data_IF_749541477887
#
_entry.id   IF_749541477887
#
_cell.length_a   1.000
_cell.length_b   1.000
_cell.length_c   1.000
_cell.angle_alpha   90.00
_cell.angle_beta   90.00
_cell.angle_gamma   90.00
#
_symmetry.space_group_name_H-M   'P 1'
#
loop_
_entity.id
_entity.type
_entity.pdbx_description
1 polymer ?
#
# COMPACT_ATOMS: atom_id res chain seq x y z
N UNK A 1 2.43 17.81 -56.59
CA UNK A 1 2.44 16.76 -55.79
C UNK A 1 3.39 15.66 -55.60
N UNK A 2 4.21 15.51 -54.82
CA UNK A 2 4.84 13.93 -54.76
C UNK A 2 5.02 13.58 -53.29
N UNK A 3 4.71 11.98 -53.47
CA UNK A 3 3.89 11.10 -52.18
C UNK A 3 5.48 11.26 -51.28
N UNK A 4 5.68 11.90 -50.58
CA UNK A 4 6.17 11.46 -48.79
C UNK A 4 5.62 9.93 -48.68
N UNK A 5 7.05 9.40 -48.67
CA UNK A 5 6.86 7.80 -47.78
C UNK A 5 6.71 8.73 -45.93
N UNK A 6 5.67 8.45 -45.36
CA UNK A 6 5.91 8.13 -43.67
C UNK A 6 6.74 6.97 -43.54
N UNK A 7 8.07 7.43 -43.20
CA UNK A 7 8.71 6.59 -42.12
C UNK A 7 8.25 6.42 -40.87
N UNK A 8 7.71 4.87 -40.60
CA UNK A 8 7.36 4.75 -39.08
C UNK A 8 8.64 4.69 -38.03
N UNK A 9 8.98 5.40 -37.58
CA UNK A 9 9.70 5.57 -36.40
C UNK A 9 8.96 5.15 -35.54
N UNK A 10 9.52 3.10 -35.63
CA UNK A 10 9.18 2.32 -34.29
C UNK A 10 10.47 2.88 -33.28
N UNK A 11 10.01 3.73 -32.41
CA UNK A 11 10.93 3.87 -31.07
C UNK A 11 10.12 2.61 -30.57
N UNK A 12 11.77 1.88 -30.38
CA UNK A 12 12.04 0.55 -29.37
C UNK A 12 11.57 1.30 -27.72
N UNK A 13 10.80 0.92 -27.48
CA UNK A 13 10.46 0.93 -25.52
C UNK A 13 11.96 0.46 -25.60
N UNK A 14 13.05 1.22 -25.28
CA UNK A 14 14.06 0.81 -24.34
C UNK A 14 13.21 0.55 -23.17
N UNK A 15 13.95 -0.38 -22.77
CA UNK A 15 13.29 -1.10 -21.37
C UNK A 15 14.31 0.17 -20.38
N UNK A 16 13.35 0.68 -19.64
CA UNK A 16 14.26 1.04 -18.03
C UNK A 16 15.38 -0.26 -17.77
N UNK A 17 16.54 0.24 -17.22
CA UNK A 17 17.17 -1.40 -16.96
C UNK A 17 16.31 -1.44 -15.13
N UNK A 18 15.89 -2.60 -15.13
CA UNK A 18 15.56 -3.46 -14.23
C UNK A 18 17.02 -3.38 -12.74
N UNK A 19 16.26 -2.65 -11.79
CA UNK A 19 17.30 -2.33 -10.47
C UNK A 19 17.22 -4.19 -10.12
N UNK A 20 16.06 -4.84 -10.03
CA UNK A 20 16.40 -6.29 -9.50
C UNK A 20 15.45 -7.29 -10.45
N UNK A 21 15.96 -8.12 -11.57
CA UNK A 21 15.50 -8.92 -11.99
C UNK A 21 15.29 -10.44 -11.29
N UNK A 22 15.15 -10.65 -9.83
CA UNK A 22 15.23 -11.91 -9.31
C UNK A 22 14.18 -11.89 -8.27
N UNK A 23 13.54 -12.65 -7.15
CA UNK A 23 13.29 -12.70 -6.00
C UNK A 23 14.38 -13.03 -5.06
N UNK A 24 14.75 -12.33 -4.15
CA UNK A 24 15.22 -12.40 -2.98
C UNK A 24 14.39 -12.58 -1.88
N UNK A 25 14.69 -13.80 -1.22
CA UNK A 25 14.41 -14.33 0.24
C UNK A 25 15.01 -14.83 0.98
N UNK A 26 15.00 -14.82 2.48
CA UNK A 26 15.66 -15.24 3.33
C UNK A 26 15.31 -16.84 3.05
N UNK A 27 16.54 -17.56 3.93
CA UNK A 27 16.80 -19.11 3.92
C UNK A 27 15.88 -19.76 5.12
N UNK A 28 15.78 -18.81 6.16
CA UNK A 28 14.57 -19.18 7.03
C UNK A 28 13.63 -19.66 6.87
N UNK A 29 12.71 -18.63 6.32
CA UNK A 29 11.35 -18.26 4.96
C UNK A 29 11.39 -19.16 4.23
N UNK A 30 12.16 -19.43 3.47
CA UNK A 30 11.98 -20.44 2.08
C UNK A 30 12.08 -21.51 2.69
N UNK A 31 12.72 -22.41 4.06
CA UNK A 31 12.54 -23.59 4.66
C UNK A 31 11.36 -23.71 5.65
N UNK A 32 10.94 -22.53 5.52
CA UNK A 32 9.61 -22.73 6.91
C UNK A 32 8.58 -23.97 6.25
N UNK A 33 7.86 -24.28 7.07
CA UNK A 33 7.13 -25.20 7.02
C UNK A 33 5.43 -24.40 6.61
N UNK A 34 5.70 -23.25 7.35
CA UNK A 34 4.50 -22.06 6.81
C UNK A 34 4.33 -21.03 5.57
N UNK A 35 3.26 -21.54 4.89
CA UNK A 35 2.85 -21.10 3.64
C UNK A 35 3.60 -19.06 3.56
N UNK A 36 3.14 -18.80 4.38
CA UNK A 36 3.10 -17.62 4.91
C UNK A 36 4.38 -16.91 4.93
N UNK A 37 5.61 -17.32 5.48
CA UNK A 37 6.28 -17.21 6.34
C UNK A 37 7.37 -16.94 4.66
N UNK A 38 7.50 -17.47 3.48
CA UNK A 38 8.06 -17.24 2.27
C UNK A 38 7.78 -15.86 1.85
N UNK A 39 6.00 -16.02 1.84
CA UNK A 39 5.29 -14.74 1.16
C UNK A 39 5.67 -13.65 2.03
N UNK A 40 5.41 -13.37 3.45
CA UNK A 40 6.12 -12.12 4.23
C UNK A 40 7.11 -11.89 4.23
N UNK A 41 8.46 -12.98 3.64
CA UNK A 41 9.89 -12.50 3.34
C UNK A 41 9.99 -11.95 2.11
N UNK A 42 8.71 -12.40 1.16
CA UNK A 42 9.24 -11.51 -0.58
C UNK A 42 8.52 -9.91 0.15
N UNK A 43 7.35 -9.87 0.81
CA UNK A 43 7.03 -8.66 1.02
C UNK A 43 8.08 -7.36 1.44
N UNK A 44 8.66 -8.11 2.51
CA UNK A 44 9.38 -7.65 3.64
C UNK A 44 10.62 -6.83 2.57
N UNK A 45 11.07 -7.67 1.63
CA UNK A 45 11.88 -7.53 0.69
C UNK A 45 11.34 -6.02 -0.11
N UNK A 46 10.60 -6.40 -0.71
CA UNK A 46 9.53 -5.08 -2.00
C UNK A 46 9.46 -3.91 -1.30
N UNK A 47 9.01 -4.16 0.30
CA UNK A 47 8.63 -2.90 0.83
C UNK A 47 9.59 -2.16 1.61
N UNK A 48 11.14 -2.92 1.82
CA UNK A 48 12.73 -2.40 2.01
C UNK A 48 12.97 -2.03 0.97
N UNK A 49 12.48 -2.26 -0.37
CA UNK A 49 13.50 -1.83 -1.83
C UNK A 49 12.62 -0.54 -2.33
N UNK A 50 11.60 -0.12 -1.96
CA UNK A 50 10.66 0.52 -2.63
C UNK A 50 10.91 1.72 -1.16
N UNK A 51 11.01 1.24 0.19
CA UNK A 51 11.05 2.36 0.83
C UNK A 51 12.15 3.10 0.71
N UNK A 52 13.71 2.30 0.16
CA UNK A 52 14.90 2.75 -0.48
C UNK A 52 15.38 3.60 -1.61
N UNK A 53 14.04 3.81 -2.15
CA UNK A 53 14.32 4.55 -3.17
C UNK A 53 13.91 4.34 -4.79
N UNK A 54 13.47 2.60 -4.48
CA UNK A 54 13.71 1.84 -5.53
C UNK A 54 12.24 1.92 -6.30
N UNK A 55 12.09 2.08 -7.38
CA UNK A 55 10.64 2.36 -8.28
C UNK A 55 9.71 1.26 -8.29
N UNK A 56 8.86 1.04 -8.86
CA UNK A 56 7.85 0.08 -8.50
C UNK A 56 8.00 -1.13 -9.61
N UNK A 57 8.26 -1.03 -10.67
CA UNK A 57 8.46 -1.10 -12.46
C UNK A 57 10.11 -1.17 -12.56
N UNK A 58 11.04 -1.25 -11.44
CA UNK A 58 12.48 -1.63 -11.26
C UNK A 58 12.75 -3.08 -10.69
N UNK A 59 11.56 -3.54 -9.97
CA UNK A 59 11.42 -4.90 -9.76
C UNK A 59 10.97 -6.01 -10.31
N UNK A 60 11.63 -7.26 -10.00
CA UNK A 60 11.20 -8.25 -10.83
C UNK A 60 9.10 -8.44 -10.43
N UNK A 61 8.67 -8.66 -11.93
CA UNK A 61 7.52 -9.21 -12.13
C UNK A 61 6.53 -10.05 -11.05
N UNK A 62 7.86 -10.92 -11.07
CA UNK A 62 7.51 -12.06 -10.06
C UNK A 62 7.26 -11.70 -8.59
N UNK A 63 8.33 -10.79 -8.12
CA UNK A 63 8.50 -10.36 -6.55
C UNK A 63 6.63 -9.60 -6.62
N UNK A 64 6.99 -8.49 -7.51
CA UNK A 64 5.20 -7.88 -7.17
C UNK A 64 4.21 -8.47 -7.73
N UNK A 65 4.01 -9.26 -8.33
CA UNK A 65 2.91 -10.27 -8.39
C UNK A 65 2.49 -10.95 -7.75
N UNK A 66 3.59 -11.22 -6.15
CA UNK A 66 3.71 -12.30 -5.33
C UNK A 66 2.94 -11.22 -4.09
N UNK A 67 3.51 -10.21 -4.05
CA UNK A 67 3.26 -8.93 -3.24
C UNK A 67 2.12 -8.25 -2.96
N UNK A 68 1.34 -7.95 -4.42
CA UNK A 68 0.08 -7.46 -4.51
C UNK A 68 -0.90 -8.21 -4.72
N UNK A 69 -0.45 -9.92 -4.81
CA UNK A 69 -1.67 -11.02 -4.98
C UNK A 69 -1.92 -11.22 -2.88
N UNK A 70 -0.91 -10.92 -2.64
CA UNK A 70 -0.93 -10.94 -1.16
C UNK A 70 -1.59 -10.16 -0.52
N UNK A 71 -1.43 -8.81 -1.20
CA UNK A 71 -1.77 -7.27 -0.79
C UNK A 71 -3.93 -7.70 -0.90
N UNK A 72 -4.08 -8.15 -2.02
CA UNK A 72 -5.35 -8.34 -2.42
C UNK A 72 -6.24 -9.46 -1.97
N UNK A 73 -5.17 -10.50 -1.71
CA UNK A 73 -5.95 -11.45 -0.70
C UNK A 73 -6.12 -11.00 1.00
N UNK A 74 -5.11 -10.08 1.36
CA UNK A 74 -5.21 -9.12 2.71
C UNK A 74 -6.46 -8.52 2.87
N UNK A 75 -6.63 -7.70 1.88
CA UNK A 75 -7.94 -6.96 1.78
C UNK A 75 -9.31 -7.41 1.56
N UNK A 76 -9.00 -8.45 1.02
CA UNK A 76 -10.40 -9.12 0.52
C UNK A 76 -10.58 -9.77 1.99
N UNK A 77 -9.68 -10.78 2.58
CA UNK A 77 -10.40 -11.16 3.99
C UNK A 77 -10.53 -10.58 5.05
N UNK A 78 -10.07 -9.03 4.87
CA UNK A 78 -10.11 -8.46 6.10
C UNK A 78 -11.17 -8.00 5.99
N UNK A 79 -12.27 -7.12 4.57
CA UNK A 79 -13.17 -6.42 4.08
C UNK A 79 -13.57 -6.12 3.05
N UNK A 80 -13.42 -7.56 2.58
CA UNK A 80 -14.07 -7.50 1.12
C UNK A 80 -13.25 -7.15 -0.02
N UNK A 81 -14.19 -7.41 -1.25
CA UNK A 81 -13.48 -6.68 -2.59
C UNK A 81 -13.70 -4.92 -2.29
N UNK A 82 -14.95 -4.66 -1.47
CA UNK A 82 -14.40 -2.88 -1.44
C UNK A 82 -13.76 -2.75 -0.67
N UNK A 83 -13.05 -3.40 0.35
CA UNK A 83 -12.39 -2.85 1.08
C UNK A 83 -10.64 -2.76 0.25
N UNK A 84 -10.56 -3.56 -0.89
CA UNK A 84 -9.28 -3.55 -1.62
C UNK A 84 -9.56 -2.83 -3.01
N UNK A 85 -10.77 -2.85 -3.44
CA UNK A 85 -11.22 -1.13 -4.14
C UNK A 85 -10.95 -0.24 -3.73
N UNK A 86 -10.92 0.31 -2.81
CA UNK A 86 -11.20 1.56 -1.39
C UNK A 86 -9.40 1.61 -1.56
N UNK A 87 -8.96 0.71 -0.88
CA UNK A 87 -7.12 0.69 -0.42
C UNK A 87 -6.16 0.75 -0.97
N UNK A 88 -7.05 -0.15 -2.87
CA UNK A 88 -5.73 0.19 -3.93
C UNK A 88 -5.87 1.32 -4.56
N UNK A 89 -7.13 2.21 -4.24
CA UNK A 89 -7.21 3.46 -5.29
C UNK A 89 -7.46 3.17 -6.56
N UNK A 90 -7.75 1.53 -6.47
CA UNK A 90 -8.46 1.19 -8.21
C UNK A 90 -7.02 1.36 -9.25
N UNK A 91 -5.52 1.57 -8.60
CA UNK A 91 -4.53 2.22 -8.97
C UNK A 91 -4.14 0.99 -10.08
N UNK A 92 -3.83 1.38 -11.39
CA UNK A 92 -3.27 0.56 -12.62
C UNK A 92 -2.09 -0.31 -12.22
N UNK A 93 -1.30 0.07 -11.50
CA UNK A 93 -0.19 -0.74 -11.56
C UNK A 93 -0.46 -1.74 -10.56
N UNK A 94 -1.44 -1.05 -9.60
CA UNK A 94 -1.81 -2.26 -8.07
C UNK A 94 -2.33 -3.37 -9.15
N UNK A 95 -3.38 -3.14 -9.68
CA UNK A 95 -4.31 -3.86 -9.91
C UNK A 95 -3.33 -4.88 -11.39
N UNK A 96 -3.03 -4.16 -12.12
CA UNK A 96 -2.19 -4.73 -13.31
C UNK A 96 -1.38 -5.68 -12.69
N UNK A 97 -0.24 -5.96 -11.75
CA UNK A 97 0.09 -6.92 -10.68
C UNK A 97 -0.31 -7.54 -9.73
N UNK A 98 -1.80 -7.86 -9.54
CA UNK A 98 -2.94 -8.51 -9.25
C UNK A 98 -3.22 -9.68 -10.37
N UNK A 99 -3.65 -9.44 -11.34
CA UNK A 99 -4.04 -9.83 -12.32
C UNK A 99 -2.56 -10.54 -13.07
N UNK A 100 -1.64 -10.32 -13.23
CA UNK A 100 -0.54 -10.73 -13.81
C UNK A 100 0.84 -11.65 -12.26
N UNK A 101 0.18 -11.31 -11.09
CA UNK A 101 0.59 -12.44 -10.39
C UNK A 101 -0.54 -13.37 -10.57
N UNK A 102 -1.65 -13.33 -10.25
CA UNK A 102 -2.60 -14.76 -10.33
C UNK A 102 -2.35 -15.48 -11.66
N UNK A 103 -1.86 -15.00 -12.51
CA UNK A 103 -1.97 -15.58 -13.65
C UNK A 103 -0.50 -16.55 -13.56
N UNK A 104 0.90 -15.83 -13.48
CA UNK A 104 2.12 -16.45 -12.99
C UNK A 104 1.87 -17.65 -11.82
N UNK A 105 0.78 -17.68 -10.85
CA UNK A 105 0.88 -18.43 -10.01
C UNK A 105 -0.08 -19.66 -10.53
N UNK A 106 -0.65 -19.65 -12.18
CA UNK A 106 -1.38 -20.37 -12.38
C UNK A 106 -2.95 -20.73 -11.53
N UNK A 107 -3.44 -19.46 -10.75
CA UNK A 107 -4.30 -19.33 -9.74
C UNK A 107 -5.48 -18.77 -10.73
N UNK A 108 -5.86 -20.33 -11.68
CA UNK A 108 -6.66 -19.42 -12.88
C UNK A 108 -7.98 -19.26 -12.61
N UNK A 109 -8.65 -19.69 -11.74
CA UNK A 109 -10.52 -19.69 -10.95
C UNK A 109 -10.09 -18.13 -10.25
N UNK A 110 -9.13 -17.92 -9.35
CA UNK A 110 -9.08 -16.73 -8.96
C UNK A 110 -8.62 -15.15 -10.09
N UNK A 111 -8.15 -15.60 -10.84
CA UNK A 111 -7.60 -14.48 -12.19
C UNK A 111 -9.27 -14.65 -12.71
N UNK A 112 -9.99 -15.67 -13.33
CA UNK A 112 -11.50 -15.02 -13.38
C UNK A 112 -12.27 -14.42 -12.56
N UNK A 113 -12.28 -14.58 -11.05
CA UNK A 113 -12.78 -13.83 -10.60
C UNK A 113 -12.79 -12.20 -10.78
N UNK A 114 -10.92 -12.33 -10.28
CA UNK A 114 -10.63 -10.90 -10.03
C UNK A 114 -10.92 -9.96 -11.66
N UNK A 115 -11.02 -10.58 -12.48
CA UNK A 115 -11.39 -10.63 -14.06
C UNK A 115 -13.21 -10.18 -13.89
N UNK A 116 -13.79 -9.98 -13.33
CA UNK A 116 -15.26 -9.98 -13.33
C UNK A 116 -15.61 -8.59 -12.24
N UNK A 117 -14.30 -8.41 -11.24
CA UNK A 117 -14.31 -7.69 -9.88
C UNK A 117 -13.56 -5.68 -11.13
N UNK A 118 -13.10 -6.60 -11.89
CA UNK A 118 -12.82 -5.19 -13.05
C UNK A 118 -13.46 -4.87 -13.89
N UNK A 119 -14.72 -5.45 -14.26
CA UNK A 119 -15.54 -5.79 -15.47
C UNK A 119 -16.54 -4.56 -14.56
N UNK A 120 -17.04 -5.30 -13.21
CA UNK A 120 -17.54 -4.25 -12.63
C UNK A 120 -16.96 -2.78 -12.07
N UNK A 121 -15.60 -2.53 -12.00
CA UNK A 121 -15.08 -1.23 -12.11
C UNK A 121 -15.17 -0.87 -13.31
N UNK A 122 -15.42 -1.04 -14.07
CA UNK A 122 -15.46 -0.77 -15.68
C UNK A 122 -16.74 -0.47 -16.27
N UNK A 123 -17.96 -0.75 -15.27
CA UNK A 123 -18.77 -0.32 -16.28
C UNK A 123 -19.42 0.61 -15.08
N UNK A 124 -18.51 0.89 -14.42
CA UNK A 124 -19.01 2.23 -13.25
C UNK A 124 -18.88 4.03 -13.56
N UNK A 125 -19.94 4.90 -13.41
CA UNK A 125 -19.61 5.98 -14.09
C UNK A 125 -18.40 6.81 -13.24
N UNK A 126 -17.94 8.07 -13.91
CA UNK A 126 -17.08 9.03 -13.17
C UNK A 126 -17.72 9.52 -11.36
N UNK A 127 -19.18 9.26 -11.63
CA UNK A 127 -19.43 9.80 -10.26
C UNK A 127 -19.33 8.75 -9.50
N UNK A 128 -20.48 7.33 -9.87
CA UNK A 128 -20.00 6.38 -8.65
C UNK A 128 -18.78 6.21 -8.76
N UNK A 129 -17.76 6.00 -9.35
CA UNK A 129 -16.49 6.16 -8.94
C UNK A 129 -16.08 7.33 -8.15
N UNK A 130 -16.32 8.34 -8.07
CA UNK A 130 -15.93 9.23 -7.04
C UNK A 130 -16.52 9.03 -5.56
N UNK A 131 -17.83 8.78 -5.24
CA UNK A 131 -18.42 8.37 -4.50
C UNK A 131 -17.80 7.19 -3.39
N UNK A 132 -16.92 6.46 -4.18
CA UNK A 132 -16.48 5.29 -3.52
C UNK A 132 -15.24 5.89 -2.50
N UNK A 133 -14.64 6.47 -3.42
CA UNK A 133 -13.26 7.33 -2.82
C UNK A 133 -13.48 8.26 -1.88
N UNK A 134 -14.64 9.41 -1.78
CA UNK A 134 -15.50 10.15 -0.97
C UNK A 134 -15.84 9.91 -0.02
N UNK A 135 -17.14 8.94 0.41
CA UNK A 135 -17.43 8.53 1.25
C UNK A 135 -16.70 7.38 2.37
N UNK A 136 -16.57 6.43 1.32
CA UNK A 136 -16.19 4.95 1.30
C UNK A 136 -17.33 4.42 1.59
N UNK A 137 -18.70 5.14 0.70
CA UNK A 137 -20.03 4.24 0.54
C UNK A 137 -20.44 4.22 -0.77
N UNK A 138 -20.53 2.83 -0.58
CA UNK A 138 -20.61 2.12 -1.98
C UNK A 138 -22.51 1.86 -2.10
N UNK A 139 -22.76 2.40 -3.39
CA UNK A 139 -24.22 2.57 -4.00
C UNK A 139 -24.77 1.44 -3.18
N UNK A 140 -26.20 0.58 -2.66
CA UNK A 140 -27.17 -0.14 -2.72
C UNK A 140 -26.50 -1.39 -3.80
N UNK A 141 -26.68 -1.30 -4.86
CA UNK A 141 -26.78 -2.16 -6.07
C UNK A 141 -25.16 -2.75 -6.21
N UNK A 142 -24.01 -1.72 -5.64
CA UNK A 142 -23.05 -1.67 -5.90
C UNK A 142 -22.20 -2.99 -4.74
N UNK A 143 -22.48 -2.70 -3.69
CA UNK A 143 -22.36 -3.44 -2.07
C UNK A 143 -23.02 -4.50 -2.95
N UNK A 144 -24.04 -5.11 -2.99
CA UNK A 144 -24.19 -6.06 -3.57
C UNK A 144 -23.62 -6.83 -4.53
N UNK A 145 -23.15 -6.13 -5.47
CA UNK A 145 -22.47 -6.89 -6.33
C UNK A 145 -21.05 -7.38 -5.90
N UNK A 146 -20.23 -6.17 -5.06
CA UNK A 146 -18.96 -6.80 -4.31
C UNK A 146 -19.43 -7.66 -3.10
N UNK A 147 -20.25 -7.61 -2.48
CA UNK A 147 -20.44 -9.09 -1.99
C UNK A 147 -20.35 -10.28 -2.28
N UNK A 148 -21.60 -10.44 -3.33
CA UNK A 148 -21.73 -11.55 -3.86
C UNK A 148 -20.02 -11.86 -4.23
N UNK A 149 -19.14 -11.10 -4.89
CA UNK A 149 -18.32 -11.34 -5.60
C UNK A 149 -16.82 -12.02 -4.57
N UNK A 150 -17.31 -11.12 -2.98
CA UNK A 150 -16.24 -11.53 -1.69
C UNK A 150 -17.05 -12.86 -1.51
N UNK A 151 -18.23 -12.69 -1.14
CA UNK A 151 -18.60 -14.36 -1.15
C UNK A 151 -18.15 -15.56 -1.64
N UNK A 152 -18.27 -15.31 -3.30
CA UNK A 152 -17.55 -16.19 -4.22
C UNK A 152 -15.95 -16.68 -3.71
N UNK A 153 -15.12 -15.48 -3.51
CA UNK A 153 -13.88 -14.99 -3.40
C UNK A 153 -13.19 -16.06 -1.69
N UNK A 154 -14.27 -16.19 -1.01
CA UNK A 154 -14.12 -17.22 0.22
C UNK A 154 -14.35 -18.25 -0.02
N UNK A 155 -15.94 -18.49 -0.17
CA UNK A 155 -15.56 -20.71 -0.84
C UNK A 155 -14.43 -20.90 -1.53
N UNK A 156 -14.15 -19.94 -2.62
CA UNK A 156 -12.54 -20.47 -3.58
C UNK A 156 -11.81 -20.31 -3.37
N UNK A 157 -11.46 -19.71 -1.82
CA UNK A 157 -10.32 -19.66 -1.02
C UNK A 157 -10.05 -20.92 -0.23
N UNK A 158 -11.35 -21.32 0.09
CA UNK A 158 -11.12 -22.65 1.20
C UNK A 158 -10.90 -23.87 0.08
N UNK A 159 -11.34 -23.89 -1.15
CA UNK A 159 -10.52 -24.64 -1.98
C UNK A 159 -9.46 -24.51 -2.65
N UNK A 160 -8.99 -23.90 -3.45
CA UNK A 160 -8.15 -23.20 -3.91
C UNK A 160 -7.52 -21.95 -2.87
N UNK A 161 -6.64 -22.14 -2.34
CA UNK A 161 -5.72 -21.51 -1.55
C UNK A 161 -4.89 -20.39 -1.90
N UNK A 162 -4.88 -18.93 -2.17
CA UNK A 162 -4.44 -18.06 -2.47
C UNK A 162 -2.48 -18.42 -1.99
N UNK A 163 -2.56 -18.07 -0.73
CA UNK A 163 -1.49 -18.48 0.70
C UNK A 163 -0.94 -19.37 -0.46
N UNK A 164 -1.52 -20.51 -0.27
CA UNK A 164 -0.53 -21.72 -1.10
C UNK A 164 -0.02 -21.57 -2.23
N UNK A 165 -0.99 -21.03 -3.07
CA UNK A 165 -0.33 -21.04 -4.67
C UNK A 165 0.56 -19.91 -4.45
N UNK A 166 0.35 -18.93 -4.11
CA UNK A 166 1.57 -17.93 -3.85
C UNK A 166 2.81 -18.28 -3.66
N UNK A 167 2.80 -19.37 -2.25
CA UNK A 167 4.36 -19.80 -1.23
C UNK A 167 4.65 -20.98 -2.08
N UNK A 168 4.09 -21.59 -3.08
CA UNK A 168 4.22 -22.85 -3.82
C UNK A 168 5.06 -21.95 -5.29
N UNK A 169 4.28 -20.82 -5.97
CA UNK A 169 5.15 -20.17 -7.10
C UNK A 169 6.35 -19.56 -6.61
N UNK A 170 6.31 -18.85 -5.34
CA UNK A 170 7.62 -17.73 -5.01
C UNK A 170 9.12 -19.33 -4.59
N UNK A 171 8.51 -20.59 -3.99
CA UNK A 171 9.63 -21.76 -4.49
C UNK A 171 9.80 -22.17 -5.45
N UNK A 172 9.08 -22.12 -6.06
CA UNK A 172 9.13 -22.97 -7.56
C UNK A 172 10.30 -21.61 -8.62
N UNK A 173 10.30 -20.90 -8.32
CA UNK A 173 11.19 -19.79 -9.12
C UNK A 173 12.56 -20.20 -9.71
N UNK A 174 12.84 -20.27 -10.98
CA UNK A 174 14.27 -20.35 -11.26
C UNK A 174 14.86 -19.54 -10.76
N UNK A 175 14.45 -18.30 -11.15
CA UNK A 175 15.45 -16.33 -10.58
C UNK A 175 14.68 -16.36 -9.24
N UNK A 176 14.56 -17.37 -8.17
CA UNK A 176 14.78 -17.25 -6.76
C UNK A 176 16.23 -17.35 -5.79
N UNK A 177 16.58 -16.11 -5.63
CA UNK A 177 18.05 -16.04 -4.64
C UNK A 177 17.47 -16.51 -3.01
N UNK A 178 18.20 -16.99 -2.55
CA UNK A 178 17.48 -17.70 -1.48
C UNK A 178 18.92 -16.90 -0.35
N UNK A 179 19.12 -15.86 0.29
CA UNK A 179 19.96 -15.50 1.48
C UNK A 179 19.87 -16.03 2.53
N UNK A 180 20.99 -16.39 3.45
CA UNK A 180 21.16 -16.53 4.82
C UNK A 180 20.52 -15.06 5.54
N UNK A 181 19.20 -15.16 6.64
CA UNK A 181 18.75 -14.11 6.99
C UNK A 181 19.97 -13.38 8.02
N UNK A 182 21.11 -13.58 8.30
CA UNK A 182 22.53 -12.37 8.92
C UNK A 182 23.21 -11.91 7.63
N UNK A 183 22.72 -12.86 6.59
CA UNK A 183 23.72 -11.56 5.18
C UNK A 183 22.41 -10.90 4.08
N UNK A 184 21.48 -10.87 4.54
CA UNK A 184 20.34 -10.51 3.85
C UNK A 184 20.18 -8.94 3.70
N UNK A 185 20.24 -7.63 4.89
CA UNK A 185 21.18 -6.27 4.81
C UNK A 185 21.76 -6.02 4.44
N UNK A 186 23.25 -6.82 3.97
CA UNK A 186 24.48 -6.37 3.53
C UNK A 186 23.99 -6.67 2.17
N UNK A 187 23.32 -7.81 1.58
CA UNK A 187 22.49 -7.92 0.27
C UNK A 187 21.56 -7.32 -0.47
N UNK A 188 20.99 -6.40 0.63
CA UNK A 188 19.75 -5.25 0.04
C UNK A 188 20.83 -4.12 -0.12
N UNK A 189 21.74 -4.06 1.03
CA UNK A 189 22.75 -2.57 0.72
C UNK A 189 23.20 -2.47 -0.26
N UNK A 190 23.74 -3.79 -0.82
CA UNK A 190 24.51 -4.02 -2.55
C UNK A 190 23.51 -3.60 -3.61
N UNK A 191 22.30 -3.91 -3.63
CA UNK A 191 21.39 -3.61 -4.48
C UNK A 191 20.67 -1.93 -4.62
N UNK A 192 20.78 -1.35 -3.11
CA UNK A 192 20.00 -0.07 -3.05
C UNK A 192 20.98 0.97 -3.61
N UNK A 193 22.73 0.38 -3.19
CA UNK A 193 23.71 0.95 -3.64
C UNK A 193 24.13 1.42 -5.32
N UNK A 194 23.21 0.05 -5.75
CA UNK A 194 22.86 0.35 -7.62
C UNK A 194 21.92 1.40 -8.01
N UNK A 195 21.13 2.14 -7.22
CA UNK A 195 19.51 2.63 -7.21
C UNK A 195 20.73 3.71 -8.51
N UNK A 196 19.84 4.25 -9.43
CA UNK A 196 20.43 5.43 -9.98
C UNK A 196 19.92 6.74 -9.39
N UNK A 197 20.60 7.90 -9.16
CA UNK A 197 20.27 9.16 -8.48
C UNK A 197 19.43 9.13 -7.52
N UNK A 198 19.88 8.29 -6.22
CA UNK A 198 19.14 7.67 -5.50
C UNK A 198 18.91 9.02 -4.10
N UNK A 199 19.68 9.76 -3.86
CA UNK A 199 19.80 10.82 -3.30
C UNK A 199 18.87 11.87 -3.56
N UNK A 200 18.37 12.43 -4.96
CA UNK A 200 18.09 12.95 -6.26
C UNK A 200 16.55 12.52 -5.60
N UNK A 201 16.04 11.07 -5.74
CA UNK A 201 15.01 10.36 -5.73
C UNK A 201 14.08 10.35 -4.30
N UNK A 202 15.22 10.34 -3.31
CA UNK A 202 14.61 10.45 -1.64
C UNK A 202 14.23 11.97 -1.62
N UNK A 203 15.04 12.89 -1.47
CA UNK A 203 14.52 14.29 -1.64
C UNK A 203 13.59 14.72 -2.24
N UNK A 204 13.42 14.07 -3.54
CA UNK A 204 11.91 14.42 -4.37
C UNK A 204 10.37 14.01 -3.74
N UNK A 205 11.13 12.68 -3.13
CA UNK A 205 9.77 12.19 -2.00
C UNK A 205 9.53 12.62 -0.87
N UNK A 206 10.47 13.03 -0.22
CA UNK A 206 10.52 14.12 0.85
C UNK A 206 9.68 15.22 0.71
N UNK A 207 10.36 16.24 -0.70
CA UNK A 207 9.57 17.06 -0.50
C UNK A 207 8.37 16.88 -0.98
N UNK A 208 7.82 15.98 -1.88
CA UNK A 208 6.46 15.85 -1.75
C UNK A 208 5.53 15.18 -0.98
N UNK A 209 6.27 14.18 -0.26
CA UNK A 209 5.54 14.09 1.34
C UNK A 209 5.38 15.21 1.90
N UNK A 210 6.27 16.30 2.09
CA UNK A 210 6.16 17.33 2.90
C UNK A 210 4.65 18.34 2.26
N UNK A 211 4.85 18.28 0.96
CA UNK A 211 4.07 19.28 0.15
C UNK A 211 2.38 18.71 0.43
N UNK A 212 2.36 17.21 0.04
CA UNK A 212 1.00 16.76 0.32
C UNK A 212 0.61 16.32 2.00
N UNK A 213 1.45 16.64 2.56
CA UNK A 213 1.47 16.31 4.19
C UNK A 213 0.08 16.92 4.75
N UNK A 214 -0.68 15.72 5.25
CA UNK A 214 -2.37 16.22 5.61
C UNK A 214 -2.49 17.36 7.18
N UNK A 215 -3.43 17.91 7.20
CA UNK A 215 -3.23 19.47 8.24
C UNK A 215 -3.14 18.54 9.45
N UNK A 216 -3.98 17.32 9.88
CA UNK A 216 -3.59 16.84 11.34
C UNK A 216 -2.12 16.15 11.14
N UNK A 217 -1.59 15.70 10.65
CA UNK A 217 -0.17 15.20 10.66
C UNK A 217 1.14 16.72 11.14
N UNK A 218 0.88 17.61 10.43
CA UNK A 218 0.73 19.17 10.74
C UNK A 218 0.68 19.74 12.02
N UNK A 219 0.00 19.54 12.30
CA UNK A 219 -1.25 19.81 13.90
C UNK A 219 -0.38 19.19 14.87
N UNK A 220 -0.11 17.93 14.87
CA UNK A 220 0.48 16.69 15.98
C UNK A 220 1.97 17.08 15.88
N UNK A 221 2.80 17.18 14.49
CA UNK A 221 4.55 18.29 14.59
C UNK A 221 4.06 19.35 15.42
N UNK A 222 3.20 20.41 15.13
CA UNK A 222 3.47 21.36 16.06
C UNK A 222 3.39 21.39 17.75
N UNK A 223 1.88 20.32 17.63
CA UNK A 223 1.70 19.86 19.24
C UNK A 223 3.46 19.14 20.26
N UNK A 224 3.97 18.72 18.95
CA UNK A 224 5.16 18.14 19.54
C UNK A 224 6.31 18.83 19.75
N UNK A 225 6.36 19.66 19.01
CA UNK A 225 7.62 21.16 19.10
C UNK A 225 7.22 21.76 20.39
N UNK A 226 5.89 22.16 20.17
CA UNK A 226 5.16 23.02 21.19
C UNK A 226 5.99 22.60 22.95
N UNK A 227 5.85 21.12 22.96
CA UNK A 227 5.69 20.02 24.06
C UNK A 227 7.38 19.82 24.40
N UNK A 228 7.86 19.84 23.26
CA UNK A 228 9.84 19.44 23.43
C UNK A 228 9.68 17.75 23.15
N UNK A 229 8.67 17.38 22.03
CA UNK A 229 8.14 15.29 22.39
C UNK A 229 8.93 15.22 20.84
N UNK A 230 9.51 14.24 20.87
CA UNK A 230 9.97 13.17 19.57
C UNK A 230 8.69 12.68 19.47
N UNK A 231 8.28 13.17 17.90
CA UNK A 231 7.14 12.33 17.07
C UNK A 231 7.81 11.15 16.82
N UNK A 232 6.83 9.75 17.11
CA UNK A 232 7.87 8.20 16.72
C UNK A 232 6.89 8.10 15.30
N UNK A 233 5.24 7.83 15.71
CA UNK A 233 4.28 7.69 14.50
C UNK A 233 3.15 8.02 14.69
N UNK A 234 2.22 8.67 13.75
CA UNK A 234 1.50 8.70 13.98
C UNK A 234 0.46 6.82 13.59
N UNK A 235 -0.94 6.82 14.56
CA UNK A 235 -1.14 5.17 14.58
C UNK A 235 -2.46 5.39 13.44
N UNK A 236 -3.62 6.19 13.97
CA UNK A 236 -5.26 5.81 13.91
C UNK A 236 -5.85 6.91 14.15
N UNK A 237 -6.51 7.50 12.95
CA UNK A 237 -7.63 8.79 13.02
C UNK A 237 -9.10 7.47 13.51
N UNK A 238 -9.47 7.90 14.64
CA UNK A 238 -10.52 7.52 14.84
C UNK A 238 -11.97 8.41 14.97
N UNK A 239 -12.77 8.20 13.85
CA UNK A 239 -13.81 8.91 13.68
C UNK A 239 -14.98 8.54 14.65
N UNK A 240 -14.61 7.78 15.91
CA UNK A 240 -15.84 7.71 16.24
C UNK A 240 -15.86 8.88 18.10
N UNK A 241 -14.73 9.38 18.10
CA UNK A 241 -13.74 10.90 18.84
C UNK A 241 -15.78 11.94 18.89
N UNK A 242 -15.52 12.47 20.16
CA UNK A 242 -17.05 13.41 20.45
C UNK A 242 -15.93 14.94 21.14
N UNK A 243 -16.55 15.60 20.61
CA UNK A 243 -16.00 17.34 21.17
C UNK A 243 -17.43 18.01 21.56
N UNK A 244 -17.75 18.59 22.65
CA UNK A 244 -18.79 19.53 23.19
C UNK A 244 -20.32 18.35 22.21
N UNK A 245 -20.21 17.29 22.29
CA UNK A 245 -21.51 16.45 21.47
C UNK A 245 -21.49 16.53 20.25
N UNK A 246 -20.70 16.61 19.64
CA UNK A 246 -20.43 16.49 17.81
C UNK A 246 -19.23 15.45 17.59
N UNK A 247 -19.72 14.88 16.54
CA UNK A 247 -18.95 13.88 16.14
C UNK A 247 -17.81 14.10 15.64
N UNK A 248 -16.40 13.82 15.91
CA UNK A 248 -14.93 14.84 15.65
C UNK A 248 -13.96 13.56 15.31
N UNK A 249 -12.79 13.45 14.93
CA UNK A 249 -11.83 12.81 14.18
C UNK A 249 -10.84 12.92 14.96
N UNK A 250 -10.50 11.53 15.93
CA UNK A 250 -9.44 12.09 16.92
C UNK A 250 -8.34 11.38 16.42
N UNK A 251 -7.31 11.85 16.34
CA UNK A 251 -5.79 11.22 16.06
C UNK A 251 -4.84 11.06 17.02
N UNK A 252 -4.67 9.53 16.71
CA UNK A 252 -3.27 8.90 18.08
C UNK A 252 -2.06 9.10 17.49
N UNK A 253 -1.14 9.17 18.11
CA UNK A 253 0.62 9.17 17.98
C UNK A 253 0.78 8.59 18.84
N UNK A 254 2.10 8.72 18.58
CA UNK A 254 3.27 7.56 19.71
C UNK A 254 4.02 8.98 19.87
N UNK A 255 5.00 8.91 20.79
CA UNK A 255 5.88 9.62 21.03
C UNK A 255 7.01 9.35 21.93
N UNK A 256 8.39 9.77 22.64
CA UNK A 256 8.87 9.26 23.28
C UNK A 256 8.85 9.66 24.69
N UNK A 257 7.40 10.04 24.85
CA UNK A 257 6.47 9.87 26.43
C UNK A 257 5.48 9.12 25.83
N UNK A 258 5.10 8.23 25.15
CA UNK A 258 3.89 7.74 25.41
C UNK A 258 3.34 7.57 24.12
N UNK A 259 1.65 7.09 24.54
CA UNK A 259 0.95 7.24 23.59
C UNK A 259 0.22 8.51 23.73
N UNK A 260 -0.02 9.29 23.14
CA UNK A 260 -0.99 10.25 22.71
C UNK A 260 -2.33 10.79 21.67
N UNK A 261 -3.42 11.27 21.67
CA UNK A 261 -4.29 11.78 21.23
C UNK A 261 -4.88 12.84 21.03
N UNK A 262 -5.04 13.59 19.94
CA UNK A 262 -5.65 15.09 20.01
C UNK A 262 -6.79 15.05 18.51
N UNK A 263 -7.29 16.27 19.33
CA UNK A 263 -8.93 16.89 18.35
C UNK A 263 -8.43 18.08 18.01
N UNK A 264 -8.73 18.26 16.16
CA UNK A 264 -8.11 19.45 15.63
C UNK A 264 -9.26 20.24 15.29
N UNK A 265 -9.31 21.65 16.09
CA UNK A 265 -10.51 22.37 16.42
C UNK A 265 -10.24 23.87 15.69
N UNK A 266 -9.17 23.68 14.28
CA UNK A 266 -8.62 24.84 13.46
C UNK A 266 -7.57 25.61 13.76
N UNK A 267 -8.28 26.72 14.64
CA UNK A 267 -7.26 27.05 15.51
C UNK A 267 -6.26 27.09 16.38
N UNK A 268 -7.10 25.69 16.84
CA UNK A 268 -6.18 24.95 18.30
C UNK A 268 -6.66 23.72 17.90
N UNK A 269 -5.60 23.13 18.91
CA UNK A 269 -5.94 21.48 19.25
C UNK A 269 -5.67 21.18 20.54
N UNK A 270 -6.70 20.23 21.29
CA UNK A 270 -7.08 19.66 22.49
C UNK A 270 -6.38 18.31 22.29
N UNK A 271 -5.53 18.20 23.62
CA UNK A 271 -4.73 17.09 23.31
C UNK A 271 -4.90 15.89 24.64
N UNK A 272 -4.69 14.67 24.63
CA UNK A 272 -5.28 14.01 25.84
C UNK A 272 -4.55 12.95 25.76
N UNK A 273 -3.97 12.65 27.01
CA UNK A 273 -3.19 10.94 27.21
C UNK A 273 -4.04 9.63 27.17
N UNK A 274 -3.36 8.70 27.77
CA UNK A 274 -3.30 7.56 27.16
C UNK A 274 -5.18 6.86 27.91
N UNK A 275 -5.03 7.99 29.22
CA UNK A 275 -6.12 7.42 30.25
C UNK A 275 -7.24 8.29 29.78
N UNK A 276 -7.58 9.05 28.59
CA UNK A 276 -8.43 10.34 27.76
C UNK A 276 -8.52 11.13 28.92
N UNK A 277 -7.30 11.49 29.69
CA UNK A 277 -7.06 12.80 29.95
C UNK A 277 -6.98 14.11 29.02
N UNK A 278 -7.74 14.98 29.36
CA UNK A 278 -6.85 16.12 28.50
C UNK A 278 -5.91 16.62 29.23
N UNK A 279 -4.50 17.14 28.68
CA UNK A 279 -3.41 17.07 29.06
C UNK A 279 -3.20 18.83 28.37
N UNK A 280 -3.65 19.74 27.92
CA UNK A 280 -3.52 20.86 27.47
C UNK A 280 -4.03 20.98 26.12
N UNK A 281 -3.54 22.24 25.46
CA UNK A 281 -4.47 23.17 24.53
C UNK A 281 -3.23 23.49 23.78
N UNK A 282 -3.23 23.63 22.70
CA UNK A 282 -1.91 23.75 21.82
C UNK A 282 -2.33 25.29 20.56
N UNK A 283 -1.91 26.19 20.75
CA UNK A 283 -2.41 26.87 19.21
C UNK A 283 -1.52 26.24 18.33
N UNK A 284 -2.52 26.49 17.15
CA UNK A 284 -2.26 26.05 15.90
C UNK A 284 -2.76 26.82 14.75
N UNK A 285 -3.41 27.61 15.44
CA UNK A 285 -3.64 28.80 14.21
C UNK A 285 -2.57 29.13 12.97
N UNK A 286 -1.26 29.07 13.19
CA UNK A 286 -0.22 28.95 11.81
C UNK A 286 -0.21 28.09 10.88
N UNK A 287 -1.14 26.28 11.30
CA UNK A 287 -1.55 25.79 10.53
C UNK A 287 -1.89 26.01 9.43
N UNK A 288 -2.07 25.63 7.88
CA UNK A 288 -2.97 26.21 7.38
C UNK A 288 -3.85 25.00 7.13
N UNK A 289 -5.60 25.67 7.11
CA UNK A 289 -6.44 25.02 7.20
C UNK A 289 -6.48 23.45 5.47
N UNK A 290 -7.42 22.77 5.68
CA UNK A 290 -7.68 21.86 4.45
C UNK A 290 -7.91 22.85 3.33
#
# INVERSE_FOLDING_TARGET
MPRRRMSSSSRSQEREPMLLDHVIVSRTSYRSGRTYDIIMSNVSVVNHLLDEGAEGDELSPEALGSYHVDFYEAQVENGGIDQFVHNSGWDPFIIGHVSKGLELMGATRHAELFARVQQVMDSLSDEERAAIWDDGVFGDDRVTAFDVLTDEFVELNEEERLETLNAAFLRGLPNLEVVRRRDLEERLAGVIATIPDLEQRLAERAAQAEATKPRFARVIEAICADRGWELETITAGDPTATHDGQQVIGWHFLTDHGHHWMIDLGDRAVVYDTDDNEIGVVDVSAVPGE
#
